data_IF_912432971822
#
_entry.id   IF_912432971822
#
_cell.length_a   1.000
_cell.length_b   1.000
_cell.length_c   1.000
_cell.angle_alpha   90.00
_cell.angle_beta   90.00
_cell.angle_gamma   90.00
#
_symmetry.space_group_name_H-M   'P 1'
#
loop_
_entity.id
_entity.type
_entity.pdbx_description
1 polymer ?
#
# COMPACT_ATOMS: atom_id res chain seq x y z
N UNK A 1 -21.86 -32.00 13.92
CA UNK A 1 -21.93 -32.42 15.50
C UNK A 1 -21.48 -33.42 16.65
N UNK A 2 -20.95 -34.53 16.17
CA UNK A 2 -20.07 -35.54 16.87
C UNK A 2 -18.54 -34.95 16.90
N UNK A 3 -18.11 -34.29 15.94
CA UNK A 3 -16.54 -34.03 15.53
C UNK A 3 -16.84 -32.77 16.57
N UNK A 4 -17.04 -31.89 16.62
CA UNK A 4 -16.93 -30.47 16.93
C UNK A 4 -17.47 -31.14 18.93
N UNK A 5 -17.81 -31.60 19.37
CA UNK A 5 -18.18 -32.38 20.59
C UNK A 5 -16.60 -32.57 21.21
N UNK A 6 -16.15 -33.62 19.78
CA UNK A 6 -14.87 -34.44 20.34
C UNK A 6 -13.54 -33.48 20.86
N UNK A 7 -13.70 -32.21 19.79
CA UNK A 7 -12.41 -31.64 19.92
C UNK A 7 -12.79 -30.34 21.17
N UNK A 8 -13.92 -30.40 21.06
CA UNK A 8 -14.49 -29.41 22.63
C UNK A 8 -13.67 -30.02 23.70
N UNK A 9 -13.96 -31.90 24.04
CA UNK A 9 -13.79 -32.39 24.81
C UNK A 9 -12.17 -32.50 25.23
N UNK A 10 -11.77 -32.94 24.14
CA UNK A 10 -9.96 -33.07 23.71
C UNK A 10 -9.39 -31.43 24.08
N UNK A 11 -9.72 -30.16 23.52
CA UNK A 11 -9.43 -28.97 24.39
C UNK A 11 -9.48 -29.01 25.39
N UNK A 12 -10.41 -29.25 26.69
CA UNK A 12 -10.92 -28.73 28.05
C UNK A 12 -10.14 -30.13 28.48
N UNK A 13 -9.68 -30.88 27.81
CA UNK A 13 -8.81 -32.11 28.62
C UNK A 13 -7.43 -31.64 28.36
N UNK A 14 -6.68 -31.35 27.10
CA UNK A 14 -5.58 -30.52 27.97
C UNK A 14 -5.62 -29.37 28.28
N UNK A 15 -6.26 -28.58 28.43
CA UNK A 15 -6.54 -27.51 29.57
C UNK A 15 -6.61 -27.59 30.75
N UNK A 16 -7.09 -28.98 31.12
CA UNK A 16 -7.11 -29.39 32.25
C UNK A 16 -5.85 -29.85 33.04
N UNK A 17 -5.24 -30.42 31.75
CA UNK A 17 -4.00 -31.32 32.04
C UNK A 17 -2.87 -30.10 31.77
N UNK A 18 -3.00 -28.75 31.46
CA UNK A 18 -2.23 -28.18 31.64
C UNK A 18 -2.27 -26.86 33.00
N UNK A 19 -3.64 -26.84 33.29
CA UNK A 19 -3.82 -26.30 34.30
C UNK A 19 -2.65 -27.53 35.94
N UNK A 20 -1.69 -26.96 36.05
CA UNK A 20 -1.08 -28.17 37.17
C UNK A 20 -1.88 -27.69 38.53
N UNK A 21 -2.05 -28.42 39.28
CA UNK A 21 -1.93 -28.94 40.84
C UNK A 21 -2.17 -28.22 41.66
N UNK A 22 -3.83 -27.59 41.19
CA UNK A 22 -5.24 -27.34 42.63
C UNK A 22 -6.46 -27.99 41.19
N UNK A 23 -6.87 -29.29 42.27
CA UNK A 23 -7.92 -29.97 41.54
C UNK A 23 -9.20 -28.56 41.58
N UNK A 24 -9.30 -28.12 40.95
CA UNK A 24 -10.61 -27.62 40.63
C UNK A 24 -11.59 -28.84 40.70
N UNK A 25 -12.48 -28.38 41.08
CA UNK A 25 -14.32 -29.33 41.60
C UNK A 25 -14.62 -29.02 40.59
N UNK A 26 -15.00 -29.93 40.07
CA UNK A 26 -16.09 -30.40 38.65
C UNK A 26 -17.14 -29.22 38.65
N UNK A 27 -17.59 -28.85 39.94
CA UNK A 27 -18.84 -27.79 40.38
C UNK A 27 -18.40 -26.00 39.89
N UNK A 28 -17.01 -26.08 40.02
CA UNK A 28 -16.19 -24.36 39.53
C UNK A 28 -15.88 -24.82 38.10
N UNK A 29 -15.74 -25.42 37.80
CA UNK A 29 -15.86 -25.60 35.95
C UNK A 29 -16.90 -25.70 35.32
N UNK A 30 -17.45 -26.06 35.74
CA UNK A 30 -19.40 -25.82 35.20
C UNK A 30 -19.61 -24.51 35.28
N UNK A 31 -19.27 -23.22 36.75
CA UNK A 31 -19.59 -21.80 36.97
C UNK A 31 -19.08 -21.11 35.80
N UNK A 32 -17.48 -21.40 35.64
CA UNK A 32 -16.36 -20.82 34.49
C UNK A 32 -17.44 -20.95 33.42
N UNK A 33 -17.81 -22.40 32.92
CA UNK A 33 -18.23 -22.17 31.51
C UNK A 33 -19.41 -21.53 31.49
N UNK A 34 -20.29 -21.23 32.75
CA UNK A 34 -21.66 -20.14 33.02
C UNK A 34 -21.74 -18.80 32.69
N UNK A 35 -20.44 -18.18 33.68
CA UNK A 35 -20.27 -17.23 33.53
C UNK A 35 -19.63 -16.46 32.02
N UNK A 36 -19.05 -17.53 31.46
CA UNK A 36 -18.94 -17.06 29.89
C UNK A 36 -19.60 -17.41 28.79
N UNK A 37 -20.32 -18.26 29.01
CA UNK A 37 -21.43 -18.55 27.67
C UNK A 37 -22.13 -17.60 27.05
N UNK A 38 -22.07 -16.24 27.10
CA UNK A 38 -22.41 -14.95 27.00
C UNK A 38 -21.85 -14.09 25.85
N UNK A 39 -20.63 -14.20 26.05
CA UNK A 39 -19.75 -13.31 25.24
C UNK A 39 -19.67 -14.15 23.93
N UNK A 40 -19.48 -13.31 23.00
CA UNK A 40 -19.26 -13.73 21.70
C UNK A 40 -18.09 -14.31 21.25
N UNK A 41 -16.91 -14.08 22.49
CA UNK A 41 -15.52 -14.11 22.15
C UNK A 41 -15.20 -15.11 22.61
N UNK A 42 -13.83 -16.38 22.40
CA UNK A 42 -13.64 -17.50 22.31
C UNK A 42 -13.41 -17.52 23.77
N UNK A 43 -13.73 -18.33 24.25
CA UNK A 43 -13.75 -18.66 25.97
C UNK A 43 -12.76 -18.91 26.60
N UNK A 44 -11.71 -19.46 25.42
CA UNK A 44 -10.50 -20.11 25.53
C UNK A 44 -9.79 -19.34 25.92
N UNK A 45 -9.72 -18.27 25.36
CA UNK A 45 -8.92 -16.87 24.89
C UNK A 45 -8.31 -16.09 26.08
N UNK A 46 -10.00 -15.36 26.56
CA UNK A 46 -10.57 -14.79 27.94
C UNK A 46 -9.83 -16.01 29.23
N UNK A 47 -10.27 -17.33 29.11
CA UNK A 47 -9.83 -18.52 30.50
C UNK A 47 -8.37 -18.04 30.65
N UNK A 48 -7.42 -18.03 29.83
CA UNK A 48 -5.97 -17.60 29.86
C UNK A 48 -5.45 -16.72 30.33
N UNK A 49 -6.10 -15.31 29.47
CA UNK A 49 -5.98 -14.12 29.98
C UNK A 49 -6.52 -13.73 31.52
N UNK A 50 -7.58 -14.29 31.83
CA UNK A 50 -8.21 -14.52 33.43
C UNK A 50 -6.83 -15.35 34.09
N UNK A 51 -6.48 -15.95 33.94
CA UNK A 51 -5.31 -16.61 34.37
C UNK A 51 -3.97 -15.70 34.56
N UNK A 52 -3.57 -14.78 33.29
CA UNK A 52 -2.47 -14.33 33.77
C UNK A 52 -2.80 -13.12 34.57
N UNK A 53 -3.93 -12.44 34.62
CA UNK A 53 -4.56 -11.55 35.47
C UNK A 53 -4.65 -12.26 36.91
N UNK A 54 -5.23 -13.10 37.54
CA UNK A 54 -5.37 -13.91 38.32
C UNK A 54 -3.39 -14.09 39.17
N UNK A 55 -2.27 -14.43 38.13
CA UNK A 55 -1.20 -14.32 38.78
C UNK A 55 -0.61 -12.59 38.89
N UNK A 56 -1.11 -11.97 37.88
CA UNK A 56 -0.39 -10.47 38.70
C UNK A 56 -0.82 -10.09 39.78
N UNK A 57 -2.50 -10.58 40.14
CA UNK A 57 -2.93 -9.67 41.16
C UNK A 57 -2.16 -10.34 42.50
N UNK A 58 -1.82 -12.07 42.56
CA UNK A 58 -1.60 -13.00 43.39
C UNK A 58 0.15 -12.53 43.32
N UNK A 59 0.98 -11.73 42.65
CA UNK A 59 2.59 -11.58 42.57
C UNK A 59 2.40 -9.79 42.86
N UNK A 60 1.42 -8.95 42.59
CA UNK A 60 1.72 -7.54 42.93
C UNK A 60 0.89 -7.21 44.43
N UNK A 61 -0.04 -7.83 44.31
CA UNK A 61 -0.93 -7.32 45.70
C UNK A 61 -1.14 -8.65 46.55
N UNK A 62 -0.45 -9.63 46.95
CA UNK A 62 -0.64 -11.21 47.47
C UNK A 62 -2.13 -11.44 47.70
N UNK A 63 -2.80 -11.15 46.51
CA UNK A 63 -4.32 -12.29 46.57
C UNK A 63 -4.33 -13.55 46.41
N UNK A 64 -4.03 -13.85 47.69
CA UNK A 64 -4.07 -15.08 47.90
C UNK A 64 -5.56 -16.07 48.18
N UNK A 65 -6.53 -15.04 48.44
CA UNK A 65 -7.93 -15.57 48.10
C UNK A 65 -8.72 -15.14 47.09
N UNK A 66 -8.27 -14.83 45.79
CA UNK A 66 -9.13 -14.72 44.58
C UNK A 66 -8.79 -15.90 43.87
N UNK A 67 -10.17 -16.09 43.04
CA UNK A 67 -9.58 -17.50 42.42
C UNK A 67 -10.09 -16.57 40.78
N UNK A 68 -9.94 -17.49 39.70
CA UNK A 68 -10.22 -16.92 38.15
C UNK A 68 -11.56 -16.51 37.95
N UNK A 69 -12.43 -17.31 38.99
CA UNK A 69 -13.74 -17.01 38.77
C UNK A 69 -14.36 -15.81 39.20
N UNK A 70 -13.30 -14.88 39.70
CA UNK A 70 -13.88 -13.71 40.48
C UNK A 70 -13.44 -12.38 39.76
N UNK A 71 -12.46 -13.02 38.20
CA UNK A 71 -11.95 -12.28 37.59
C UNK A 71 -12.77 -12.63 36.40
N UNK A 72 -13.72 -11.20 36.05
CA UNK A 72 -14.71 -11.11 35.34
C UNK A 72 -14.25 -10.02 34.12
N UNK A 73 -14.62 -10.71 32.39
CA UNK A 73 -14.13 -10.32 31.21
C UNK A 73 -15.38 -9.01 31.02
N UNK A 74 -15.02 -7.86 31.21
CA UNK A 74 -15.60 -6.68 31.23
C UNK A 74 -15.90 -5.94 29.71
N UNK A 75 -15.07 -5.73 29.22
CA UNK A 75 -14.93 -5.03 27.61
C UNK A 75 -13.69 -5.17 27.09
N UNK A 76 -13.19 -4.75 25.75
CA UNK A 76 -11.92 -4.65 25.08
C UNK A 76 -11.60 -3.16 25.17
N UNK A 77 -10.20 -3.06 24.85
CA UNK A 77 -9.69 -1.77 24.65
C UNK A 77 -8.66 -2.52 23.56
N UNK A 78 -9.54 -2.06 22.19
CA UNK A 78 -8.46 -2.53 20.98
C UNK A 78 -8.75 -4.00 20.61
N UNK A 79 -7.50 -4.49 20.81
CA UNK A 79 -7.63 -5.66 21.25
C UNK A 79 -7.36 -6.35 22.25
N UNK A 80 -6.87 -6.04 23.79
CA UNK A 80 -6.80 -6.32 24.52
C UNK A 80 -8.27 -6.60 25.40
N UNK A 81 -8.38 -7.45 26.46
CA UNK A 81 -9.40 -8.07 27.02
C UNK A 81 -9.06 -7.11 28.59
N UNK A 82 -10.79 -6.02 28.47
CA UNK A 82 -10.43 -5.83 30.10
C UNK A 82 -11.42 -6.59 31.29
N UNK A 83 -10.82 -6.67 32.12
CA UNK A 83 -11.35 -7.57 33.14
C UNK A 83 -11.80 -6.28 34.31
N UNK A 84 -12.35 -6.96 35.39
CA UNK A 84 -12.87 -6.19 36.80
C UNK A 84 -12.66 -7.98 37.57
N UNK A 85 -12.45 -7.53 38.81
CA UNK A 85 -12.40 -8.04 40.03
C UNK A 85 -13.64 -8.31 40.75
N UNK A 86 -14.81 -9.20 40.81
CA UNK A 86 -15.18 -9.52 41.76
C UNK A 86 -15.39 -9.71 43.03
N UNK A 87 -14.18 -8.63 43.93
CA UNK A 87 -14.23 -8.83 45.63
C UNK A 87 -13.74 -7.31 46.07
N UNK A 88 -14.16 -7.16 47.08
CA UNK A 88 -14.20 -5.66 47.75
C UNK A 88 -12.95 -5.28 48.37
N UNK A 89 -11.88 -6.03 47.89
CA UNK A 89 -10.66 -5.15 48.11
C UNK A 89 -9.82 -4.47 46.26
N UNK A 90 -11.04 -4.99 45.44
CA UNK A 90 -10.29 -4.83 44.33
C UNK A 90 -11.55 -3.88 43.54
N UNK A 91 -12.57 -3.21 44.43
CA UNK A 91 -13.47 -2.68 43.97
C UNK A 91 -13.34 -1.30 43.25
N UNK A 92 -13.65 -1.50 42.18
CA UNK A 92 -12.71 -0.17 41.18
C UNK A 92 -11.79 -0.14 40.45
N UNK A 93 -11.46 -1.41 40.35
CA UNK A 93 -9.94 -2.03 39.78
C UNK A 93 -10.19 -2.60 38.38
N UNK A 94 -9.79 -1.84 37.24
CA UNK A 94 -9.45 -2.46 36.12
C UNK A 94 -8.05 -2.98 36.12
N UNK A 95 -8.44 -4.18 35.17
CA UNK A 95 -6.94 -4.74 34.26
C UNK A 95 -7.30 -5.21 32.67
N UNK A 96 -6.07 -5.10 31.74
CA UNK A 96 -6.18 -5.23 30.76
C UNK A 96 -5.49 -6.06 30.44
N UNK A 97 -5.51 -7.18 29.66
CA UNK A 97 -4.29 -8.50 29.33
C UNK A 97 -4.94 -8.33 27.38
N UNK A 98 -4.14 -9.34 27.26
CA UNK A 98 -3.55 -9.69 25.95
C UNK A 98 -2.43 -10.49 25.76
N UNK A 99 -1.99 -11.42 24.67
CA UNK A 99 -1.13 -11.87 24.27
C UNK A 99 0.16 -10.91 23.87
N UNK A 100 1.28 -10.97 23.22
CA UNK A 100 2.13 -9.95 22.14
C UNK A 100 1.82 -9.68 21.22
N UNK A 101 1.08 -10.13 20.39
CA UNK A 101 0.35 -9.93 19.34
C UNK A 101 -0.79 -9.12 19.20
N UNK A 102 -1.55 -8.66 20.80
CA UNK A 102 -2.60 -8.04 21.24
C UNK A 102 -2.41 -6.60 21.87
N UNK A 103 -1.06 -6.88 22.39
CA UNK A 103 -0.19 -5.69 22.76
C UNK A 103 0.16 -4.87 21.97
N UNK A 104 0.82 -5.37 21.06
CA UNK A 104 1.33 -4.61 19.75
C UNK A 104 0.44 -4.14 19.22
N UNK A 105 -0.58 -4.70 18.37
CA UNK A 105 -2.07 -4.26 17.89
C UNK A 105 -2.75 -3.31 18.47
N UNK A 106 -2.95 -3.35 19.51
CA UNK A 106 -3.36 -1.97 20.76
C UNK A 106 -2.45 -1.03 21.08
N UNK A 107 -0.94 -1.43 20.80
CA UNK A 107 -0.06 0.12 21.36
C UNK A 107 -0.66 0.55 19.82
N UNK A 108 -0.49 0.29 18.24
CA UNK A 108 -0.62 0.56 16.92
C UNK A 108 -1.63 1.37 17.18
N UNK A 109 -2.54 0.89 17.09
CA UNK A 109 -4.27 1.39 17.30
C UNK A 109 -4.58 3.39 18.02
N UNK A 110 -3.78 3.06 19.84
CA UNK A 110 -3.39 3.87 20.15
C UNK A 110 -2.55 5.03 19.99
N UNK A 111 -1.32 4.15 19.16
CA UNK A 111 -0.02 5.50 18.54
C UNK A 111 -1.16 6.32 17.56
N UNK A 112 -1.75 5.71 16.69
CA UNK A 112 -2.63 6.54 15.55
C UNK A 112 -3.52 7.83 16.30
N UNK A 113 -4.65 6.52 17.22
CA UNK A 113 -5.41 7.97 18.14
C UNK A 113 -4.59 9.17 18.76
N UNK A 114 -3.27 8.67 19.40
CA UNK A 114 -2.52 9.84 19.81
C UNK A 114 -1.78 10.94 18.60
N UNK A 115 -1.53 10.19 17.15
CA UNK A 115 -1.48 11.10 16.13
C UNK A 115 -2.56 11.90 15.75
N UNK A 116 -3.39 11.59 15.71
CA UNK A 116 -4.72 12.40 15.17
C UNK A 116 -5.27 13.53 16.66
N UNK A 117 -5.31 13.24 17.56
CA UNK A 117 -5.29 14.01 18.68
C UNK A 117 -4.26 14.93 18.55
N UNK A 118 -3.06 14.66 18.51
CA UNK A 118 -1.78 16.14 18.51
C UNK A 118 -1.75 16.63 17.30
N UNK A 119 -2.44 15.86 16.34
CA UNK A 119 -2.10 16.94 14.63
C UNK A 119 -1.53 16.81 13.96
N UNK A 120 -0.09 15.44 14.15
CA UNK A 120 1.19 15.54 13.23
C UNK A 120 1.77 15.95 13.45
N UNK A 121 2.04 16.99 14.68
CA UNK A 121 3.17 18.19 15.12
C UNK A 121 4.60 17.60 15.05
N UNK A 122 4.88 16.61 14.18
CA UNK A 122 6.12 15.84 14.00
C UNK A 122 7.29 16.96 13.10
N UNK A 123 8.23 16.98 13.23
CA UNK A 123 8.87 17.34 12.66
C UNK A 123 9.16 16.84 11.22
N UNK A 124 9.07 17.83 9.69
CA UNK A 124 9.14 16.96 8.73
C UNK A 124 10.08 15.82 8.15
N UNK A 125 11.53 16.23 8.49
CA UNK A 125 12.52 14.86 8.44
C UNK A 125 12.29 13.70 8.78
N UNK A 126 11.35 13.94 9.99
CA UNK A 126 11.32 12.60 10.59
C UNK A 126 9.72 12.20 9.67
N UNK A 127 9.16 12.75 9.69
CA UNK A 127 7.70 12.29 8.67
C UNK A 127 8.00 11.75 6.98
N UNK A 128 9.17 12.20 6.88
CA UNK A 128 9.68 11.80 5.36
C UNK A 128 9.62 10.22 5.24
N UNK A 129 10.23 9.69 6.45
CA UNK A 129 10.45 8.20 6.56
C UNK A 129 9.16 7.18 6.32
N UNK A 130 7.97 8.22 6.40
CA UNK A 130 6.80 7.62 6.44
C UNK A 130 5.64 7.73 5.28
N UNK A 131 6.14 8.75 4.39
CA UNK A 131 5.87 9.00 3.22
C UNK A 131 4.75 7.62 2.43
N UNK A 132 4.01 7.99 1.89
CA UNK A 132 3.22 6.76 1.21
C UNK A 132 3.64 7.40 -0.68
N UNK A 133 4.63 6.50 -0.84
CA UNK A 133 5.15 6.59 -2.09
C UNK A 133 4.21 6.67 -3.00
N UNK A 134 3.33 5.22 -2.71
CA UNK A 134 2.75 5.27 -4.11
C UNK A 134 1.19 5.95 -4.20
N UNK A 135 1.16 6.59 -2.80
CA UNK A 135 0.15 7.65 -3.22
C UNK A 135 0.70 9.05 -3.81
N UNK A 136 1.68 9.14 -3.65
CA UNK A 136 2.83 10.78 -4.04
C UNK A 136 2.93 10.07 -5.58
N UNK A 137 3.80 9.45 -5.76
CA UNK A 137 3.61 9.20 -7.14
C UNK A 137 1.92 9.03 -8.43
N UNK A 138 0.72 8.66 -7.46
CA UNK A 138 0.34 8.85 -8.40
C UNK A 138 -0.30 10.51 -8.62
N UNK A 139 -0.24 10.97 -7.73
CA UNK A 139 -0.42 12.52 -7.75
C UNK A 139 0.46 13.41 -8.95
N UNK A 140 2.25 12.91 -8.60
CA UNK A 140 3.19 13.47 -9.70
C UNK A 140 2.46 13.17 -10.96
N UNK A 141 2.21 11.32 -11.18
CA UNK A 141 1.97 11.16 -12.61
C UNK A 141 0.66 12.00 -13.21
N UNK A 142 -0.21 12.20 -12.52
CA UNK A 142 -1.36 12.90 -12.73
C UNK A 142 -0.94 14.45 -13.01
N UNK A 143 -0.05 15.04 -12.66
CA UNK A 143 0.68 16.76 -12.90
C UNK A 143 1.56 16.57 -13.66
N UNK A 144 2.13 15.57 -13.43
CA UNK A 144 3.33 15.43 -15.40
C UNK A 144 2.28 15.57 -16.54
N UNK A 145 1.34 14.23 -16.23
CA UNK A 145 0.30 13.99 -17.19
C UNK A 145 -0.16 15.00 -18.50
N UNK A 146 -0.96 16.20 -17.05
CA UNK A 146 -1.66 17.06 -17.16
C UNK A 146 -0.55 18.30 -17.86
N UNK A 147 0.16 18.17 -17.62
CA UNK A 147 1.53 19.62 -18.33
C UNK A 147 2.12 18.93 -19.90
N UNK A 148 2.38 17.66 -19.54
CA UNK A 148 3.21 16.90 -20.47
C UNK A 148 1.85 16.99 -22.24
N UNK A 149 0.60 16.92 -21.87
CA UNK A 149 -0.09 16.69 -22.56
C UNK A 149 -0.94 17.94 -22.91
N UNK A 150 -0.76 19.08 -22.35
CA UNK A 150 -1.20 20.52 -22.50
C UNK A 150 0.02 20.97 -23.40
N UNK A 151 1.56 20.64 -23.23
CA UNK A 151 2.56 21.22 -23.93
C UNK A 151 3.69 20.51 -24.03
N UNK A 152 3.23 19.38 -25.02
CA UNK A 152 4.16 18.24 -25.35
C UNK A 152 5.52 19.11 -25.83
N UNK A 153 5.26 20.05 -26.86
CA UNK A 153 6.47 20.70 -27.53
C UNK A 153 7.23 21.22 -26.57
N UNK A 154 7.01 21.69 -25.06
CA UNK A 154 8.19 21.54 -23.83
C UNK A 154 8.85 21.02 -23.19
N UNK A 155 7.98 20.08 -23.28
CA UNK A 155 8.95 18.72 -22.80
C UNK A 155 10.13 17.70 -23.66
N UNK A 156 9.27 17.94 -25.05
CA UNK A 156 9.82 16.83 -26.34
C UNK A 156 10.52 18.07 -27.05
N UNK A 157 12.27 18.00 -26.96
CA UNK A 157 12.64 18.81 -27.71
C UNK A 157 13.25 18.85 -28.85
N UNK A 158 12.39 17.86 -29.38
CA UNK A 158 12.91 17.20 -30.73
C UNK A 158 11.63 16.64 -31.56
N UNK A 159 11.52 17.85 -32.40
CA UNK A 159 10.02 17.69 -33.87
C UNK A 159 10.08 16.68 -34.31
N UNK A 160 11.44 16.14 -34.98
CA UNK A 160 11.63 14.98 -35.79
C UNK A 160 11.09 13.66 -35.23
N UNK A 161 10.62 13.66 -34.33
CA UNK A 161 9.95 12.72 -33.56
C UNK A 161 8.00 12.46 -33.38
N UNK A 162 7.75 13.76 -34.11
CA UNK A 162 6.54 13.92 -34.22
C UNK A 162 6.38 12.56 -35.75
N UNK A 163 4.82 12.41 -35.30
CA UNK A 163 4.44 11.68 -36.66
C UNK A 163 3.97 12.53 -37.83
N UNK A 164 3.57 11.79 -39.02
CA UNK A 164 3.27 12.60 -39.99
C UNK A 164 2.08 13.19 -39.78
N UNK A 165 1.46 14.50 -39.61
CA UNK A 165 0.18 14.77 -40.01
C UNK A 165 -0.68 13.53 -41.20
N UNK A 166 -2.30 13.77 -40.91
CA UNK A 166 -3.12 12.57 -41.59
C UNK A 166 -2.86 13.56 -42.75
N UNK A 167 -2.62 14.95 -43.24
CA UNK A 167 -2.63 15.78 -44.44
C UNK A 167 -1.27 15.43 -45.45
N UNK A 168 0.06 15.10 -44.08
CA UNK A 168 1.39 14.97 -44.91
C UNK A 168 1.32 13.31 -45.01
N UNK A 169 0.44 12.63 -44.40
CA UNK A 169 0.34 11.40 -45.04
C UNK A 169 -0.52 11.10 -46.66
N UNK A 170 -1.25 11.49 -46.73
CA UNK A 170 -2.18 11.66 -47.51
C UNK A 170 -1.02 12.11 -48.88
N UNK A 171 -0.35 13.04 -48.80
CA UNK A 171 0.52 14.00 -49.74
C UNK A 171 1.61 12.46 -50.40
N UNK A 172 1.84 12.23 -48.86
CA UNK A 172 2.91 10.54 -49.58
C UNK A 172 2.69 9.38 -50.05
N UNK A 173 1.53 9.50 -49.81
CA UNK A 173 0.40 8.55 -50.59
C UNK A 173 0.12 8.98 -52.01
N UNK A 174 -0.21 9.99 -51.75
CA UNK A 174 -0.32 10.42 -53.69
C UNK A 174 0.99 10.85 -54.10
N UNK A 175 1.66 10.73 -53.78
CA UNK A 175 3.34 11.00 -54.91
C UNK A 175 4.04 9.66 -54.68
N UNK A 176 3.46 9.46 -54.04
CA UNK A 176 4.15 7.33 -54.14
C UNK A 176 3.40 6.74 -55.52
N UNK A 177 2.17 6.61 -54.95
CA UNK A 177 1.36 6.23 -56.95
C UNK A 177 1.56 7.09 -58.05
N UNK A 178 2.31 8.19 -57.90
CA UNK A 178 2.93 8.71 -59.01
C UNK A 178 3.98 8.57 -59.01
N UNK A 179 4.80 8.23 -58.17
CA UNK A 179 6.29 7.42 -58.85
C UNK A 179 5.66 6.16 -59.77
N UNK A 180 5.00 5.25 -58.59
CA UNK A 180 4.62 3.89 -59.37
C UNK A 180 3.78 3.74 -60.76
N UNK A 181 3.25 4.83 -60.81
CA UNK A 181 2.79 5.39 -62.32
C UNK A 181 3.61 5.86 -63.49
N UNK A 182 4.38 6.23 -62.83
CA UNK A 182 5.41 6.72 -64.10
C UNK A 182 6.27 5.71 -64.05
N UNK A 183 6.80 4.93 -63.30
CA UNK A 183 7.76 3.54 -63.32
C UNK A 183 7.27 2.97 -64.33
N UNK A 184 6.03 2.58 -63.80
CA UNK A 184 5.55 1.16 -64.85
C UNK A 184 5.19 2.19 -66.69
N UNK A 185 4.78 2.98 -66.37
CA UNK A 185 5.34 4.00 -68.01
C UNK A 185 6.76 3.71 -68.44
N UNK A 186 7.62 3.63 -67.56
CA UNK A 186 9.05 3.52 -67.89
C UNK A 186 9.32 2.09 -68.89
N UNK A 187 8.64 1.33 -67.59
CA UNK A 187 8.63 0.05 -67.86
C UNK A 187 7.87 -0.90 -69.19
N UNK A 188 6.44 0.21 -69.34
CA UNK A 188 5.80 0.07 -71.14
C UNK A 188 6.78 0.31 -72.00
N UNK A 189 7.42 1.65 -71.89
CA UNK A 189 7.99 2.57 -73.19
C UNK A 189 9.16 1.25 -73.19
N UNK A 190 10.25 0.68 -72.32
CA UNK A 190 11.40 -0.34 -72.61
C UNK A 190 10.95 -1.69 -73.36
N UNK A 191 9.85 -1.78 -72.99
CA UNK A 191 9.07 -3.11 -73.17
C UNK A 191 8.48 -3.28 -74.65
N UNK A 192 8.61 -1.61 -75.30
CA UNK A 192 7.20 -2.24 -76.65
C UNK A 192 8.13 -1.15 -77.61
N UNK A 193 9.19 -0.74 -77.29
CA UNK A 193 10.24 -0.26 -77.97
C UNK A 193 10.92 -0.74 -79.22
N UNK A 194 11.69 -0.44 -80.50
CA UNK A 194 12.24 -0.93 -81.18
C UNK A 194 13.67 -0.53 -81.18
N UNK A 195 14.83 -1.34 -81.26
CA UNK A 195 16.34 -0.81 -81.14
C UNK A 195 16.36 0.35 -81.99
N UNK A 196 15.67 0.33 -83.04
CA UNK A 196 15.89 2.21 -84.03
C UNK A 196 15.62 3.34 -83.41
N UNK A 197 14.90 3.25 -81.82
CA UNK A 197 13.83 4.05 -81.28
C UNK A 197 14.85 4.18 -80.32
N UNK A 198 16.08 3.69 -79.98
CA UNK A 198 16.64 3.68 -79.00
C UNK A 198 16.63 5.26 -77.85
N UNK A 199 17.44 5.66 -78.73
CA UNK A 199 17.57 7.46 -78.50
C UNK A 199 16.48 8.20 -77.97
N UNK A 200 15.19 7.93 -78.48
CA UNK A 200 14.24 8.48 -78.56
C UNK A 200 13.72 7.71 -76.89
N UNK A 201 14.02 6.14 -77.00
CA UNK A 201 13.66 5.59 -75.50
C UNK A 201 14.24 6.18 -74.68
N UNK A 202 15.22 6.79 -74.97
CA UNK A 202 16.27 6.58 -73.83
C UNK A 202 16.31 8.08 -73.00
N UNK A 203 15.54 9.42 -74.10
CA UNK A 203 15.58 10.70 -73.90
C UNK A 203 13.95 10.99 -72.79
N UNK A 204 12.99 9.84 -73.54
CA UNK A 204 11.69 9.82 -72.77
C UNK A 204 12.02 9.39 -71.26
N UNK A 205 13.08 8.29 -71.17
CA UNK A 205 12.89 7.71 -69.85
C UNK A 205 13.66 8.90 -68.85
N UNK A 206 14.64 9.25 -69.18
CA UNK A 206 15.13 10.25 -68.65
C UNK A 206 14.52 11.14 -68.06
N UNK A 207 13.33 11.72 -68.75
CA UNK A 207 12.67 12.54 -67.97
C UNK A 207 11.48 12.08 -67.22
N UNK A 208 11.41 10.82 -67.27
CA UNK A 208 10.38 10.32 -66.18
C UNK A 208 11.04 10.12 -65.13
N UNK A 209 12.22 10.13 -65.39
CA UNK A 209 13.34 9.23 -63.95
C UNK A 209 13.51 10.90 -63.43
N UNK A 210 13.64 12.34 -64.06
CA UNK A 210 13.81 13.38 -63.75
C UNK A 210 13.13 13.74 -62.64
N UNK A 211 11.29 12.93 -63.08
CA UNK A 211 10.24 13.60 -62.62
C UNK A 211 10.09 12.67 -61.13
N UNK A 212 10.55 11.04 -61.26
CA UNK A 212 10.64 10.51 -60.16
C UNK A 212 11.23 10.75 -58.83
N UNK A 213 13.16 11.74 -59.31
CA UNK A 213 13.41 12.23 -58.55
C UNK A 213 13.14 13.47 -57.47
N UNK A 214 12.53 13.63 -58.52
CA UNK A 214 11.60 15.40 -58.25
C UNK A 214 10.37 14.47 -56.97
N UNK A 215 9.75 13.42 -57.21
CA UNK A 215 8.64 13.50 -56.29
C UNK A 215 9.12 12.64 -55.04
N UNK A 216 10.12 11.64 -55.22
CA UNK A 216 11.40 10.78 -54.17
C UNK A 216 11.75 12.53 -53.23
N UNK A 217 12.18 13.55 -53.62
CA UNK A 217 12.99 14.68 -53.11
C UNK A 217 11.51 15.50 -52.04
N UNK A 218 10.40 15.35 -52.86
CA UNK A 218 9.01 16.09 -52.43
C UNK A 218 9.01 14.72 -50.64
N UNK A 219 8.71 13.72 -51.01
CA UNK A 219 8.22 12.73 -50.08
C UNK A 219 9.42 13.05 -49.27
N UNK A 220 10.63 13.20 -49.07
CA UNK A 220 11.53 13.00 -48.33
C UNK A 220 11.74 14.46 -47.34
N UNK A 221 10.90 15.34 -47.99
CA UNK A 221 10.85 16.85 -47.25
C UNK A 221 10.04 16.72 -46.30
N UNK A 222 8.81 16.20 -46.74
CA UNK A 222 7.56 16.00 -46.22
C UNK A 222 7.66 14.98 -44.64
N UNK A 223 8.53 14.13 -45.22
CA UNK A 223 9.00 13.10 -43.98
C UNK A 223 9.56 13.44 -42.49
N UNK A 224 10.99 14.41 -43.63
CA UNK A 224 12.09 15.10 -42.64
C UNK A 224 11.21 16.38 -41.87
N UNK A 225 9.83 17.13 -42.27
CA UNK A 225 9.33 17.83 -41.54
C UNK A 225 8.22 17.29 -41.06
N UNK A 226 8.00 16.45 -40.02
CA UNK A 226 6.55 16.02 -39.43
C UNK A 226 5.68 17.36 -38.70
N UNK A 227 4.85 17.09 -38.86
CA UNK A 227 3.88 17.91 -38.38
C UNK A 227 2.22 17.13 -38.00
N UNK A 228 2.25 16.33 -37.19
CA UNK A 228 1.51 15.57 -36.54
C UNK A 228 1.66 15.42 -34.53
N UNK A 229 1.33 14.87 -33.99
CA UNK A 229 1.32 14.70 -32.72
C UNK A 229 2.73 13.56 -32.81
N UNK A 230 2.84 14.05 -31.15
CA UNK A 230 4.33 12.83 -30.75
C UNK A 230 3.09 11.15 -30.77
N UNK A 231 4.23 10.37 -30.98
CA UNK A 231 3.91 9.06 -30.27
C UNK A 231 2.89 8.83 -29.10
N UNK A 232 2.04 8.19 -28.52
CA UNK A 232 1.55 8.22 -27.36
C UNK A 232 2.72 7.64 -26.41
N UNK A 233 3.37 6.39 -26.67
CA UNK A 233 4.57 6.20 -26.42
C UNK A 233 5.82 6.88 -25.71
N UNK A 234 5.76 7.34 -26.67
CA UNK A 234 7.24 8.77 -26.29
C UNK A 234 6.45 9.22 -25.37
N UNK A 235 5.14 9.94 -25.43
CA UNK A 235 4.82 10.83 -24.41
C UNK A 235 4.93 10.46 -23.07
N UNK A 236 3.76 9.17 -22.79
CA UNK A 236 4.06 8.05 -21.57
C UNK A 236 5.47 8.32 -21.56
N UNK A 237 6.74 8.05 -22.10
CA UNK A 237 7.99 7.59 -21.54
C UNK A 237 8.69 9.07 -20.83
N UNK A 238 8.33 10.11 -21.27
CA UNK A 238 8.28 11.55 -21.32
C UNK A 238 7.89 11.58 -19.50
N UNK A 239 6.68 11.16 -19.27
CA UNK A 239 5.93 11.41 -18.27
C UNK A 239 6.53 10.19 -16.80
N UNK A 240 7.01 9.40 -17.38
CA UNK A 240 7.72 8.05 -16.39
C UNK A 240 9.01 8.86 -16.03
N UNK A 241 9.81 9.49 -17.11
CA UNK A 241 10.83 9.99 -16.63
C UNK A 241 10.63 11.07 -15.94
N UNK A 242 9.64 12.08 -15.86
CA UNK A 242 9.41 13.40 -15.32
C UNK A 242 8.90 13.14 -13.51
N UNK A 243 8.33 12.21 -13.74
CA UNK A 243 7.86 11.38 -12.25
C UNK A 243 8.62 10.99 -11.48
N UNK A 244 9.94 10.12 -12.37
CA UNK A 244 10.94 9.58 -11.15
C UNK A 244 11.66 11.19 -10.79
N UNK A 245 12.14 11.92 -11.81
CA UNK A 245 12.71 13.16 -11.40
C UNK A 245 11.90 13.63 -9.83
N UNK A 246 10.87 13.80 -10.50
CA UNK A 246 9.62 14.38 -8.67
C UNK A 246 9.96 13.53 -7.89
N UNK A 247 10.07 11.94 -7.54
CA UNK A 247 10.55 11.32 -6.77
C UNK A 247 11.89 10.98 -6.49
N UNK A 248 12.37 11.21 -7.12
CA UNK A 248 14.22 11.90 -6.38
C UNK A 248 14.19 12.52 -4.69
N UNK A 249 13.63 13.53 -5.00
CA UNK A 249 13.29 14.59 -3.94
C UNK A 249 12.02 14.81 -3.66
N UNK A 250 11.27 13.97 -2.84
CA UNK A 250 10.03 13.70 -2.93
C UNK A 250 9.02 14.87 -1.79
N UNK A 251 9.86 15.08 -1.32
CA UNK A 251 9.88 16.25 0.16
C UNK A 251 9.88 17.50 -0.59
N UNK A 252 11.07 17.72 -1.91
CA UNK A 252 11.07 19.57 -2.56
C UNK A 252 9.66 19.49 -3.13
N UNK A 253 10.06 18.62 -4.15
CA UNK A 253 8.56 17.98 -5.30
C UNK A 253 7.27 18.66 -4.60
N UNK A 254 6.84 18.37 -3.53
CA UNK A 254 5.66 18.40 -3.16
C UNK A 254 5.67 19.83 -2.56
N UNK A 255 6.67 20.52 -1.49
CA UNK A 255 6.63 21.69 -1.37
C UNK A 255 6.43 22.77 -2.49
N UNK A 256 7.12 22.10 -3.25
CA UNK A 256 7.44 22.62 -4.86
C UNK A 256 5.65 23.15 -5.57
N UNK A 257 5.31 22.40 -5.66
CA UNK A 257 3.91 22.10 -5.88
C UNK A 257 2.82 22.42 -4.76
N UNK A 258 3.26 22.76 -3.74
CA UNK A 258 2.05 23.22 -2.74
C UNK A 258 1.45 22.39 -2.34
N UNK A 259 1.61 20.91 -1.92
CA UNK A 259 1.41 19.80 -1.09
C UNK A 259 1.70 19.33 0.26
N UNK A 260 0.88 19.55 0.60
CA UNK A 260 0.99 19.07 2.62
C UNK A 260 1.26 17.51 2.55
N UNK A 261 2.92 17.50 3.44
CA UNK A 261 3.38 16.09 3.28
C UNK A 261 2.34 15.56 4.30
N UNK A 262 1.85 15.46 5.47
CA UNK A 262 0.87 15.44 6.27
C UNK A 262 -0.10 14.54 5.56
N UNK A 263 -0.52 15.27 4.55
CA UNK A 263 -1.89 14.58 3.35
C UNK A 263 -1.66 13.15 3.10
N UNK A 264 0.12 12.78 2.79
CA UNK A 264 0.88 11.72 2.11
C UNK A 264 1.58 10.44 3.12
N UNK A 265 1.14 10.66 4.76
CA UNK A 265 1.54 10.04 5.49
C UNK A 265 1.24 8.65 5.62
N UNK A 266 1.77 7.56 5.93
CA UNK A 266 1.17 6.33 5.87
C UNK A 266 0.98 5.90 7.67
N UNK A 267 0.25 6.36 8.19
CA UNK A 267 -0.13 6.68 9.44
C UNK A 267 0.07 5.10 10.41
N UNK A 268 -0.28 4.36 9.46
CA UNK A 268 -0.30 2.53 9.75
C UNK A 268 1.58 2.16 10.10
N UNK A 269 2.30 2.96 9.40
CA UNK A 269 3.48 2.37 9.04
C UNK A 269 4.17 3.90 10.06
N UNK A 270 3.90 4.88 10.57
CA UNK A 270 4.00 5.92 11.30
C UNK A 270 3.98 5.40 12.49
N UNK A 271 2.79 4.86 12.77
CA UNK A 271 2.68 4.50 14.10
C UNK A 271 3.27 3.29 14.62
N UNK A 272 3.31 2.21 13.74
CA UNK A 272 4.60 1.20 14.07
C UNK A 272 6.03 1.71 14.25
N UNK A 273 6.59 2.87 13.88
CA UNK A 273 7.59 2.94 14.41
C UNK A 273 7.81 3.77 15.70
N UNK A 274 6.60 4.80 15.82
CA UNK A 274 6.18 5.04 17.38
C UNK A 274 6.51 4.22 18.04
N UNK A 275 5.36 2.72 17.91
CA UNK A 275 5.67 1.94 19.02
C UNK A 275 7.11 0.98 19.06
N UNK A 276 7.98 1.00 17.82
CA UNK A 276 8.80 0.37 18.36
C UNK A 276 9.90 1.02 18.64
N UNK A 277 10.15 2.77 18.42
CA UNK A 277 11.07 3.64 18.50
C UNK A 277 10.89 3.88 20.15
N UNK A 278 9.32 3.98 21.56
CA UNK A 278 9.33 3.98 22.50
C UNK A 278 8.52 2.86 23.09
N UNK A 279 8.64 1.79 22.64
CA UNK A 279 7.39 0.71 22.90
C UNK A 279 7.03 0.55 23.75
N UNK A 280 6.01 -0.49 23.72
CA UNK A 280 4.74 -0.75 24.04
C UNK A 280 4.00 0.25 25.31
N UNK A 281 4.78 0.30 26.42
CA UNK A 281 4.52 0.49 28.22
C UNK A 281 4.63 2.04 28.06
N UNK A 282 5.17 2.81 27.02
CA UNK A 282 5.19 4.22 26.69
C UNK A 282 3.83 5.09 26.28
N UNK A 283 3.53 4.13 25.06
CA UNK A 283 2.37 4.25 24.14
C UNK A 283 0.91 3.97 24.68
N UNK A 284 0.93 2.49 25.86
CA UNK A 284 -0.15 2.10 26.76
C UNK A 284 -0.26 2.97 27.68
N UNK A 285 0.96 3.61 28.48
CA UNK A 285 1.20 4.49 29.65
C UNK A 285 0.49 5.55 29.86
N UNK A 286 -0.53 6.10 28.84
CA UNK A 286 -1.95 7.10 29.22
C UNK A 286 -3.07 6.30 29.87
N UNK A 287 -3.06 4.96 29.95
CA UNK A 287 -4.14 4.22 29.73
C UNK A 287 -4.18 3.26 30.99
N UNK A 288 -2.19 2.89 31.00
CA UNK A 288 -1.83 1.88 32.41
C UNK A 288 -1.96 2.88 33.98
N UNK A 289 -2.23 2.51 34.95
CA UNK A 289 -2.66 3.16 35.97
C UNK A 289 -0.59 3.87 36.65
N UNK A 290 -0.22 2.96 36.41
CA UNK A 290 1.53 2.90 36.27
C UNK A 290 2.35 3.06 35.26
N UNK A 291 1.68 2.93 34.28
CA UNK A 291 2.31 2.58 32.95
C UNK A 291 3.19 1.81 32.63
N UNK A 292 3.20 0.22 33.91
CA UNK A 292 3.39 -0.55 33.20
C UNK A 292 2.50 -1.84 32.49
N UNK A 293 3.11 -3.02 32.23
CA UNK A 293 2.63 -4.24 31.84
C UNK A 293 3.84 -5.44 32.02
N UNK A 294 3.11 -5.91 32.73
CA UNK A 294 3.77 -7.25 33.57
C UNK A 294 3.32 -8.52 32.66
N UNK A 295 5.02 -9.31 32.25
CA UNK A 295 4.54 -10.22 31.44
C UNK A 295 4.83 -11.59 32.30
N UNK A 296 3.37 -12.78 31.78
CA UNK A 296 3.13 -13.76 32.58
C UNK A 296 3.50 -15.02 31.57
N UNK A 297 4.54 -15.51 31.39
CA UNK A 297 4.76 -16.53 30.92
C UNK A 297 3.62 -18.23 31.04
N UNK A 298 2.18 -18.51 30.43
CA UNK A 298 1.09 -19.42 30.67
C UNK A 298 1.06 -19.89 29.25
N UNK A 299 0.54 -21.58 29.39
CA UNK A 299 -0.01 -22.06 28.61
C UNK A 299 0.94 -22.46 27.13
N UNK A 300 2.17 -22.13 27.26
CA UNK A 300 3.26 -21.68 25.89
C UNK A 300 3.01 -20.49 25.47
N UNK A 301 2.46 -19.81 26.11
CA UNK A 301 2.40 -18.21 25.64
C UNK A 301 2.48 -17.33 26.59
N UNK A 302 3.13 -15.86 26.20
CA UNK A 302 3.51 -14.72 26.89
C UNK A 302 2.26 -13.76 26.70
N UNK A 303 1.52 -13.55 28.03
CA UNK A 303 0.76 -12.85 28.15
C UNK A 303 0.56 -11.52 29.28
N UNK A 304 0.70 -9.96 28.75
CA UNK A 304 1.05 -9.13 29.35
C UNK A 304 -0.45 -8.95 30.08
N UNK A 305 -0.17 -8.23 30.73
CA UNK A 305 -1.13 -7.27 31.97
C UNK A 305 -0.77 -6.21 32.79
N UNK A 306 -1.78 -5.34 32.08
CA UNK A 306 -1.37 -3.95 32.87
C UNK A 306 -2.79 -3.95 33.80
N UNK A 307 -2.80 -2.67 35.04
CA UNK A 307 -3.87 -2.39 35.71
C UNK A 307 -4.45 -0.95 35.07
N UNK A 308 -5.66 -0.82 34.72
CA UNK A 308 -6.37 0.68 34.09
C UNK A 308 -7.18 0.86 35.29
N UNK A 309 -7.63 2.31 34.80
CA UNK A 309 -8.71 3.27 35.99
C UNK A 309 -9.95 2.87 35.45
#
# INVERSE_FOLDING_TARGET
>A
MKILNLVKEEIIKKINETISDRDLEYSERRKLNKSWEGSNLQTDVQGKEAHAVLKYLQNEFNAEDISVYDIIPTDTIHYMTKFEVNNDEFEGMSFICGDESDVERTAIEMAKELIDDTGLDFRESFLEDYIDKEKVEYVFRNIASAMIYDDPDEFINDESKKELSHKQMMQVEYYEELVIKIDNQIRFIEQNSDESEKEYVERQTNKLMDKIDKYQKIIKDIEGNPQGDYPSQLVEQYIDNYVSDLMDDVTESMNEYGFDIKEYIDMDELAKGIVEADGYEHVLGGYLYDGKLEEYGLFNNYYFVGRVD
#
